data_IF_416963436003
#
_entry.id   IF_416963436003
#
_cell.length_a   1.000
_cell.length_b   1.000
_cell.length_c   1.000
_cell.angle_alpha   90.00
_cell.angle_beta   90.00
_cell.angle_gamma   90.00
#
_symmetry.space_group_name_H-M   'P 1'
#
loop_
_entity.id
_entity.type
_entity.pdbx_description
1 polymer ?
#
# COMPACT_ATOMS: atom_id res chain seq x y z
N UNK A 1 -42.35 19.01 49.53
CA UNK A 1 -40.98 18.09 49.56
C UNK A 1 -40.29 18.56 48.38
N UNK A 2 -39.55 18.91 48.70
CA UNK A 2 -38.65 19.79 47.91
C UNK A 2 -37.64 18.69 47.39
N UNK A 3 -37.65 18.03 46.08
CA UNK A 3 -36.89 16.62 45.81
C UNK A 3 -35.30 17.69 45.13
N UNK A 4 -34.55 17.01 45.83
CA UNK A 4 -33.20 17.15 44.98
C UNK A 4 -32.73 16.46 43.92
N UNK A 5 -33.32 17.50 43.08
CA UNK A 5 -32.51 16.29 41.40
C UNK A 5 -31.08 16.65 41.35
N UNK A 6 -30.39 15.65 41.25
CA UNK A 6 -29.02 16.08 41.08
C UNK A 6 -28.75 15.99 39.54
N UNK A 7 -27.67 17.42 39.67
CA UNK A 7 -26.94 17.66 38.30
C UNK A 7 -26.33 16.44 37.60
N UNK A 8 -26.98 15.90 36.38
CA UNK A 8 -26.60 15.13 35.82
C UNK A 8 -25.26 15.76 34.71
N UNK A 9 -24.28 15.53 34.96
CA UNK A 9 -23.00 16.14 34.08
C UNK A 9 -23.07 14.86 32.69
N UNK A 10 -23.29 15.69 32.04
CA UNK A 10 -23.01 14.88 30.84
C UNK A 10 -21.39 14.00 30.04
N UNK A 11 -21.63 12.32 29.71
CA UNK A 11 -20.39 11.91 30.09
C UNK A 11 -19.36 12.56 28.89
N UNK A 12 -18.11 13.09 29.44
CA UNK A 12 -16.95 13.33 28.58
C UNK A 12 -16.36 12.59 27.75
N UNK A 13 -16.28 12.85 26.61
CA UNK A 13 -15.95 11.67 26.02
C UNK A 13 -14.15 11.26 26.67
N UNK A 14 -14.07 9.85 27.11
CA UNK A 14 -12.98 9.25 27.29
C UNK A 14 -12.08 9.41 26.26
N UNK A 15 -11.24 10.04 25.72
CA UNK A 15 -10.22 10.83 24.90
C UNK A 15 -9.44 9.08 25.24
N UNK A 16 -9.97 8.36 24.84
CA UNK A 16 -8.92 6.67 24.45
C UNK A 16 -7.97 7.36 23.70
N UNK A 17 -6.89 8.09 24.37
CA UNK A 17 -5.12 7.73 24.07
C UNK A 17 -5.00 6.40 23.85
N UNK A 18 -6.02 5.76 22.06
CA UNK A 18 -5.12 4.35 21.84
C UNK A 18 -3.86 5.00 21.65
N UNK A 19 -2.70 4.22 22.86
CA UNK A 19 -1.55 4.22 22.18
C UNK A 19 -0.82 3.54 21.78
N UNK A 20 -1.39 3.85 20.69
CA UNK A 20 -0.54 3.51 18.95
C UNK A 20 0.67 4.50 18.80
N UNK A 21 0.88 5.32 20.16
CA UNK A 21 2.20 5.94 19.57
C UNK A 21 3.46 5.05 20.67
N UNK A 22 2.69 4.17 21.13
CA UNK A 22 3.16 3.21 22.45
C UNK A 22 4.49 2.15 21.17
N UNK A 23 4.42 2.08 19.72
CA UNK A 23 5.42 1.22 18.76
C UNK A 23 6.88 2.18 18.75
N UNK A 24 7.21 3.41 19.79
CA UNK A 24 7.88 3.80 18.86
C UNK A 24 9.02 4.19 20.25
N UNK A 25 9.05 3.57 21.59
CA UNK A 25 9.49 4.27 22.71
C UNK A 25 10.19 2.81 23.14
N UNK A 26 11.99 3.46 23.41
CA UNK A 26 12.43 1.57 23.73
C UNK A 26 12.48 1.92 25.23
N UNK A 27 11.89 0.55 25.63
CA UNK A 27 11.84 0.06 27.07
C UNK A 27 13.18 -0.26 27.49
N UNK A 28 13.80 0.26 28.49
CA UNK A 28 15.17 -0.40 28.95
C UNK A 28 14.38 -1.12 29.86
N UNK A 29 14.46 -2.64 29.51
CA UNK A 29 14.89 -3.65 30.46
C UNK A 29 15.69 -4.42 30.57
N UNK A 30 16.60 -4.32 31.17
CA UNK A 30 17.90 -5.24 31.50
C UNK A 30 17.64 -6.29 32.13
N UNK A 31 18.21 -7.35 31.28
CA UNK A 31 18.01 -8.84 31.93
C UNK A 31 19.00 -9.58 30.40
N UNK A 32 19.64 -10.15 30.71
CA UNK A 32 20.09 -11.45 30.13
C UNK A 32 20.16 -11.44 28.61
N UNK A 33 20.70 -11.23 27.84
CA UNK A 33 20.96 -11.46 26.40
C UNK A 33 20.78 -13.04 25.53
N UNK A 34 20.40 -13.72 25.08
CA UNK A 34 20.29 -14.37 23.97
C UNK A 34 20.84 -13.21 22.51
N UNK A 35 21.27 -14.20 21.82
CA UNK A 35 22.37 -13.75 20.37
C UNK A 35 21.42 -12.79 19.56
N UNK A 36 21.77 -11.69 19.80
CA UNK A 36 21.14 -10.21 18.91
C UNK A 36 21.28 -10.59 17.68
N UNK A 37 19.97 -11.22 17.20
CA UNK A 37 19.65 -10.98 15.90
C UNK A 37 19.33 -9.16 15.30
N UNK A 38 20.38 -8.71 14.71
CA UNK A 38 20.42 -7.15 14.55
C UNK A 38 18.96 -7.14 13.53
N UNK A 39 17.93 -6.85 14.37
CA UNK A 39 16.89 -5.95 13.46
C UNK A 39 17.10 -4.87 12.76
N UNK A 40 17.33 -5.16 11.26
CA UNK A 40 17.63 -4.27 10.66
C UNK A 40 17.01 -2.67 10.66
N UNK A 41 17.20 -1.49 10.18
CA UNK A 41 16.26 -0.14 11.14
C UNK A 41 14.78 -1.05 9.94
N UNK A 42 13.65 -0.84 10.92
CA UNK A 42 12.58 -0.59 10.47
C UNK A 42 12.03 0.60 9.82
N UNK A 43 12.01 0.30 8.40
CA UNK A 43 12.08 1.30 7.14
C UNK A 43 10.94 2.42 7.33
N UNK A 44 10.71 3.70 7.57
CA UNK A 44 9.68 4.38 7.81
C UNK A 44 9.06 4.69 7.00
N UNK A 45 8.63 3.95 5.13
CA UNK A 45 7.95 4.08 4.59
C UNK A 45 6.45 4.13 4.49
N UNK A 46 5.95 3.73 5.31
CA UNK A 46 4.65 3.90 6.18
C UNK A 46 3.71 5.28 6.15
N UNK A 47 4.70 6.05 6.83
CA UNK A 47 4.19 6.95 7.30
C UNK A 47 4.37 8.08 6.14
N UNK A 48 4.94 8.25 5.08
CA UNK A 48 4.25 9.33 4.23
C UNK A 48 3.07 8.84 3.43
N UNK A 49 3.09 7.56 2.66
CA UNK A 49 1.84 7.00 2.77
C UNK A 49 0.56 7.17 3.18
N UNK A 50 0.26 7.40 4.30
CA UNK A 50 -1.10 7.21 5.28
C UNK A 50 -0.67 9.07 5.61
N UNK A 51 -0.09 10.15 6.28
CA UNK A 51 -0.05 10.91 6.57
C UNK A 51 -1.09 12.07 6.54
N UNK A 52 -1.90 12.01 5.38
CA UNK A 52 -3.51 12.59 5.19
C UNK A 52 -4.45 12.14 5.97
N UNK A 53 -4.02 10.26 6.11
CA UNK A 53 -5.25 9.66 7.54
C UNK A 53 -4.69 10.34 8.54
N UNK A 54 -3.56 10.37 8.94
CA UNK A 54 -2.65 10.96 10.13
C UNK A 54 -3.32 12.38 10.70
N UNK A 55 -3.03 13.21 9.60
CA UNK A 55 -3.74 14.46 9.48
C UNK A 55 -5.48 14.78 10.00
N UNK A 56 -6.24 13.78 9.30
CA UNK A 56 -7.12 13.62 9.18
C UNK A 56 -7.72 12.95 11.00
N UNK A 57 -6.92 11.91 11.48
CA UNK A 57 -7.01 11.87 12.52
C UNK A 57 -7.18 12.57 14.24
N UNK A 58 -5.47 13.53 13.84
CA UNK A 58 -5.30 14.37 14.46
C UNK A 58 -6.64 15.26 14.86
N UNK A 59 -6.97 16.18 13.42
CA UNK A 59 -7.83 17.16 13.38
C UNK A 59 -9.17 16.50 14.03
N UNK A 60 -9.28 15.24 14.06
CA UNK A 60 -10.61 14.88 14.93
C UNK A 60 -10.68 14.89 16.13
N UNK A 61 -9.07 14.52 17.10
CA UNK A 61 -8.67 14.91 18.48
C UNK A 61 -8.80 15.89 18.83
N UNK A 62 -8.72 17.33 17.91
CA UNK A 62 -8.39 18.66 18.25
C UNK A 62 -9.64 18.41 18.54
N UNK A 63 -10.72 18.21 17.71
CA UNK A 63 -12.35 18.56 17.91
C UNK A 63 -12.80 18.15 18.92
N UNK A 64 -12.46 17.25 19.61
CA UNK A 64 -12.92 16.03 20.74
C UNK A 64 -12.30 16.93 21.60
N UNK A 65 -11.50 17.44 21.78
CA UNK A 65 -10.55 18.10 22.95
C UNK A 65 -11.78 19.52 23.03
N UNK A 66 -11.49 20.36 22.01
CA UNK A 66 -12.20 21.45 22.02
C UNK A 66 -14.10 21.19 22.36
N UNK A 67 -14.68 20.02 22.29
CA UNK A 67 -15.92 19.40 22.82
C UNK A 67 -15.97 19.19 24.54
N UNK A 68 -15.06 18.72 24.58
CA UNK A 68 -15.23 18.24 25.96
C UNK A 68 -14.22 19.77 26.93
N UNK A 69 -13.21 20.81 26.35
CA UNK A 69 -13.65 22.01 27.12
C UNK A 69 -15.02 23.07 26.99
N UNK A 70 -16.24 22.38 26.35
CA UNK A 70 -17.15 23.41 26.56
C UNK A 70 -17.95 23.03 27.79
N UNK A 71 -18.29 23.89 28.52
CA UNK A 71 -19.52 23.61 29.77
C UNK A 71 -20.42 22.69 29.60
N UNK A 72 -19.97 21.35 30.35
CA UNK A 72 -21.09 20.05 30.55
C UNK A 72 -22.09 20.21 31.56
N UNK A 73 -22.67 20.98 32.31
CA UNK A 73 -23.40 21.45 32.73
C UNK A 73 -24.65 22.03 33.08
N UNK A 74 -25.68 21.84 32.50
CA UNK A 74 -26.76 21.39 32.62
C UNK A 74 -27.77 21.57 33.42
N UNK A 75 -28.95 22.54 33.24
CA UNK A 75 -30.00 22.68 34.02
C UNK A 75 -31.49 22.10 32.77
N UNK A 76 -32.18 22.01 33.80
CA UNK A 76 -33.76 21.40 33.04
C UNK A 76 -34.09 21.90 32.24
N UNK A 77 -33.76 23.74 32.60
CA UNK A 77 -34.51 24.17 31.22
C UNK A 77 -33.58 24.25 29.98
N UNK A 78 -32.66 23.71 29.80
CA UNK A 78 -31.57 23.32 28.98
C UNK A 78 -31.22 21.65 28.60
N UNK A 79 -32.54 20.85 28.43
CA UNK A 79 -32.95 19.79 28.28
C UNK A 79 -32.17 19.74 26.23
N UNK A 80 -32.43 20.94 25.73
CA UNK A 80 -32.41 20.59 24.29
C UNK A 80 -31.28 21.02 23.87
N UNK A 81 -29.99 22.18 24.74
CA UNK A 81 -28.85 22.16 24.74
C UNK A 81 -27.98 20.95 25.16
N UNK A 82 -28.23 20.17 26.23
CA UNK A 82 -27.64 18.16 26.56
C UNK A 82 -27.80 17.49 25.39
N UNK A 83 -29.03 17.43 24.65
CA UNK A 83 -29.16 16.72 24.00
C UNK A 83 -28.33 17.18 22.68
N UNK A 84 -28.23 18.18 22.17
CA UNK A 84 -26.85 18.65 20.97
C UNK A 84 -25.63 18.09 21.71
N UNK A 85 -25.07 18.61 22.85
CA UNK A 85 -24.09 18.32 23.23
C UNK A 85 -23.56 16.99 23.20
N UNK A 86 -24.83 16.01 23.51
CA UNK A 86 -24.96 14.43 23.54
C UNK A 86 -24.88 14.07 22.30
N UNK A 87 -25.39 14.58 21.34
CA UNK A 87 -25.26 14.17 19.45
C UNK A 87 -23.66 14.41 19.37
N UNK A 88 -23.34 15.74 19.45
CA UNK A 88 -22.20 16.02 19.36
C UNK A 88 -20.95 15.16 19.22
N UNK A 89 -20.90 14.71 21.04
CA UNK A 89 -20.33 13.51 21.26
C UNK A 89 -20.31 12.38 20.32
N UNK A 90 -21.43 12.00 19.97
CA UNK A 90 -21.51 10.85 19.25
C UNK A 90 -20.87 10.83 17.83
N UNK A 91 -21.65 11.89 17.38
CA UNK A 91 -20.81 12.21 16.17
C UNK A 91 -19.05 12.15 15.79
N UNK A 92 -18.68 12.84 17.30
CA UNK A 92 -17.23 12.60 17.51
C UNK A 92 -16.68 11.50 17.57
N UNK A 93 -16.98 10.77 17.93
CA UNK A 93 -17.04 9.75 18.91
C UNK A 93 -16.66 8.87 17.37
N UNK A 94 -17.40 8.55 16.39
CA UNK A 94 -18.04 7.89 15.21
C UNK A 94 -16.85 8.51 14.21
N UNK A 95 -16.92 9.86 14.12
CA UNK A 95 -15.66 10.09 13.70
C UNK A 95 -14.60 9.44 13.61
N UNK A 96 -13.90 9.21 15.31
CA UNK A 96 -12.91 9.01 15.50
C UNK A 96 -12.35 7.51 15.11
N UNK A 97 -13.31 6.93 15.25
CA UNK A 97 -13.43 5.09 15.61
C UNK A 97 -12.83 5.34 13.25
N UNK A 98 -14.04 6.28 12.66
CA UNK A 98 -14.03 5.92 11.26
C UNK A 98 -12.28 6.28 11.11
N UNK A 99 -11.68 7.52 11.86
CA UNK A 99 -10.65 8.06 11.24
C UNK A 99 -9.22 7.10 11.68
N UNK A 100 -9.15 6.22 13.17
CA UNK A 100 -8.39 5.04 13.23
C UNK A 100 -8.31 3.59 12.03
N UNK A 101 -9.86 3.29 11.71
CA UNK A 101 -10.08 2.15 10.84
C UNK A 101 -9.67 2.59 9.82
N UNK A 102 -9.26 4.04 9.16
CA UNK A 102 -8.98 4.32 8.00
C UNK A 102 -7.57 4.76 7.90
N UNK A 103 -6.80 4.67 8.64
CA UNK A 103 -5.60 5.20 8.90
C UNK A 103 -4.95 3.36 9.41
N UNK A 104 -5.37 2.39 10.29
CA UNK A 104 -5.12 1.34 10.18
C UNK A 104 -4.98 0.61 9.11
N UNK A 105 -6.07 0.48 8.34
CA UNK A 105 -6.20 -0.18 6.82
C UNK A 105 -5.17 0.35 6.03
N UNK A 106 -4.64 1.63 5.84
CA UNK A 106 -3.47 2.40 5.18
C UNK A 106 -2.29 1.67 5.58
N UNK A 107 -2.01 2.09 6.77
CA UNK A 107 -0.62 1.57 7.41
C UNK A 107 -0.35 -0.18 7.19
N UNK A 108 -1.62 -1.22 7.73
CA UNK A 108 -1.62 -2.91 7.17
C UNK A 108 -1.38 -2.74 5.12
N UNK A 109 -1.95 -1.66 4.45
CA UNK A 109 -1.54 -2.15 3.33
C UNK A 109 0.11 -1.45 2.72
N UNK A 110 0.50 -0.33 3.63
CA UNK A 110 1.97 -0.08 3.35
C UNK A 110 2.84 -1.40 3.59
N UNK A 111 2.75 -1.70 4.79
CA UNK A 111 2.86 -2.57 5.11
C UNK A 111 3.17 -4.16 4.35
N UNK A 112 1.86 -4.20 3.80
CA UNK A 112 1.99 -5.43 2.71
C UNK A 112 2.98 -5.15 1.98
N UNK A 113 3.00 -3.83 0.83
CA UNK A 113 3.53 -2.99 -0.01
C UNK A 113 5.32 -3.41 -0.40
N UNK A 114 5.61 -2.68 1.24
CA UNK A 114 6.61 -2.56 1.00
C UNK A 114 7.75 -3.67 1.21
N UNK A 115 7.23 -4.98 2.14
CA UNK A 115 8.13 -6.22 2.56
C UNK A 115 8.92 -5.77 3.36
N UNK A 116 9.15 -6.71 4.55
CA UNK A 116 10.60 -6.66 5.05
C UNK A 116 11.61 -6.97 4.98
N UNK A 117 11.68 -7.54 3.78
CA UNK A 117 13.41 -7.74 3.03
C UNK A 117 13.68 -6.96 1.97
N UNK A 118 13.40 -6.40 1.44
CA UNK A 118 13.30 -4.89 0.57
C UNK A 118 14.28 -3.92 1.06
N UNK A 119 15.15 -2.67 0.63
CA UNK A 119 15.35 -1.81 0.69
C UNK A 119 15.03 -0.98 0.11
N UNK A 120 13.74 -1.01 -0.96
CA UNK A 120 13.14 -0.31 -1.94
C UNK A 120 12.13 0.86 -0.78
N UNK A 121 11.92 1.83 -0.57
CA UNK A 121 10.91 3.06 -0.20
C UNK A 121 9.72 2.93 -1.02
N UNK A 122 8.89 2.82 -0.24
CA UNK A 122 7.55 3.27 -0.88
C UNK A 122 7.36 5.16 -0.86
N UNK A 123 7.41 5.70 -2.52
CA UNK A 123 7.19 7.00 -2.09
C UNK A 123 5.62 7.30 -3.10
N UNK A 124 4.98 8.28 -2.81
CA UNK A 124 4.42 9.03 -3.50
C UNK A 124 4.60 9.79 -4.48
N UNK A 125 4.08 9.43 -5.71
CA UNK A 125 4.01 10.24 -6.51
C UNK A 125 4.34 12.07 -6.46
N UNK A 126 5.15 12.25 -7.88
CA UNK A 126 5.23 13.95 -7.49
C UNK A 126 3.60 14.60 -7.72
N UNK A 127 3.35 15.70 -7.34
CA UNK A 127 2.16 16.33 -8.03
C UNK A 127 2.02 16.01 -9.05
N UNK A 128 3.17 16.83 -10.29
CA UNK A 128 2.74 16.47 -11.57
C UNK A 128 2.50 15.01 -11.99
N UNK A 129 2.85 14.05 -11.38
CA UNK A 129 2.45 12.59 -11.62
C UNK A 129 1.30 12.45 -11.36
N UNK A 130 0.76 12.92 -10.00
CA UNK A 130 -0.88 12.82 -9.52
C UNK A 130 -1.80 13.30 -10.44
N UNK A 131 -1.53 14.66 -10.87
CA UNK A 131 -2.07 15.32 -11.73
C UNK A 131 -2.65 14.28 -13.43
N UNK A 132 -1.09 13.92 -13.66
CA UNK A 132 -1.13 13.44 -15.21
C UNK A 132 -2.15 11.81 -14.51
N UNK A 133 -2.41 11.37 -13.84
CA UNK A 133 -2.77 9.98 -13.13
C UNK A 133 -4.46 10.46 -12.55
N UNK A 134 -5.06 11.55 -12.26
CA UNK A 134 -5.81 11.65 -12.36
C UNK A 134 -6.93 12.41 -13.27
N UNK A 135 -6.08 12.78 -14.56
CA UNK A 135 -6.69 13.14 -16.00
C UNK A 135 -6.37 11.44 -16.56
N UNK A 136 -5.60 10.97 -16.30
CA UNK A 136 -5.75 9.63 -17.06
C UNK A 136 -7.06 8.53 -16.59
N UNK A 137 -6.74 8.56 -15.12
CA UNK A 137 -8.10 8.07 -14.15
C UNK A 137 -9.55 8.50 -15.03
N UNK A 138 -9.74 9.93 -14.91
CA UNK A 138 -10.99 10.44 -15.26
C UNK A 138 -11.53 10.47 -16.64
N UNK A 139 -11.00 9.58 -17.61
CA UNK A 139 -11.04 8.98 -19.00
C UNK A 139 -11.56 7.41 -18.46
N UNK A 140 -11.81 6.89 -17.89
CA UNK A 140 -12.16 5.77 -17.18
C UNK A 140 -13.57 5.79 -16.86
N UNK A 141 -14.84 5.46 -17.23
CA UNK A 141 -16.02 5.19 -16.98
C UNK A 141 -16.14 4.61 -15.75
N UNK A 142 -17.18 4.49 -14.71
CA UNK A 142 -17.92 4.35 -13.70
C UNK A 142 -17.89 2.41 -13.65
N UNK A 143 -19.19 2.37 -15.29
CA UNK A 143 -18.79 1.15 -15.40
C UNK A 143 -18.01 0.10 -16.20
N UNK A 144 -17.26 0.92 -16.31
CA UNK A 144 -15.48 0.26 -17.05
C UNK A 144 -15.40 -0.98 -15.69
N UNK A 145 -15.53 -2.34 -16.99
CA UNK A 145 -14.63 -3.46 -16.54
C UNK A 145 -13.56 -4.16 -17.07
N UNK A 146 -12.45 -4.39 -16.34
CA UNK A 146 -11.68 -5.15 -16.95
C UNK A 146 -11.78 -6.34 -17.61
N UNK A 147 -11.18 -6.40 -18.80
CA UNK A 147 -11.68 -7.65 -19.60
C UNK A 147 -11.16 -9.22 -19.01
N UNK A 148 -11.17 -10.30 -19.75
CA UNK A 148 -10.81 -11.74 -19.21
C UNK A 148 -9.44 -11.47 -19.16
N UNK A 149 -8.82 -12.51 -18.51
CA UNK A 149 -7.90 -12.94 -18.50
C UNK A 149 -7.53 -13.49 -19.87
N UNK A 150 -6.03 -13.63 -20.23
CA UNK A 150 -5.61 -13.83 -21.18
C UNK A 150 -5.07 -15.12 -21.25
N UNK A 151 -5.26 -15.66 -22.32
CA UNK A 151 -4.55 -17.19 -22.30
C UNK A 151 -3.31 -17.47 -21.79
N UNK A 152 -3.01 -18.59 -21.14
CA UNK A 152 -1.36 -18.74 -20.95
C UNK A 152 -0.54 -18.51 -21.53
N UNK A 153 0.54 -18.09 -21.59
CA UNK A 153 1.58 -17.70 -22.34
C UNK A 153 1.42 -16.70 -23.53
N UNK A 154 -0.17 -15.72 -23.23
CA UNK A 154 0.32 -14.57 -24.23
C UNK A 154 -0.22 -13.50 -23.10
N UNK A 155 0.40 -12.22 -23.80
CA UNK A 155 0.84 -11.01 -22.83
C UNK A 155 -0.46 -10.30 -22.17
N UNK A 156 -0.57 -10.07 -21.16
CA UNK A 156 -1.20 -9.13 -21.02
C UNK A 156 -1.24 -7.75 -21.61
N UNK A 157 -2.09 -7.07 -22.12
CA UNK A 157 -2.00 -5.91 -22.75
C UNK A 157 -3.25 -5.23 -22.55
N UNK A 158 -3.23 -3.77 -22.46
CA UNK A 158 -3.76 -2.74 -22.68
C UNK A 158 -4.21 -1.89 -23.96
N UNK A 159 -5.06 -2.76 -24.38
CA UNK A 159 -5.73 -2.45 -25.93
C UNK A 159 -5.25 -0.33 -26.27
N UNK A 160 -5.09 0.50 -26.95
CA UNK A 160 -4.72 1.90 -27.30
C UNK A 160 -5.58 2.63 -27.44
N UNK A 161 -6.82 2.08 -27.73
CA UNK A 161 -7.77 2.31 -28.08
C UNK A 161 -9.20 2.57 -26.39
N UNK A 162 -8.71 1.29 -25.57
CA UNK A 162 -8.91 0.91 -24.64
C UNK A 162 -9.31 2.12 -23.41
N UNK A 163 -10.20 2.03 -22.34
CA UNK A 163 -10.59 3.70 -21.52
C UNK A 163 -8.55 3.87 -20.62
N UNK A 164 -8.40 2.77 -20.09
CA UNK A 164 -6.94 2.70 -18.88
C UNK A 164 -6.40 2.76 -19.66
N UNK A 165 -6.00 3.10 -21.18
CA UNK A 165 -4.72 3.47 -21.83
C UNK A 165 -3.55 4.44 -21.74
N UNK A 166 -4.19 5.45 -21.44
CA UNK A 166 -3.81 6.67 -20.66
C UNK A 166 -3.28 6.36 -19.21
N UNK A 167 -3.91 5.41 -18.22
CA UNK A 167 -3.50 5.49 -17.20
C UNK A 167 -1.93 4.55 -17.47
N UNK A 168 -2.70 3.26 -17.93
CA UNK A 168 -1.26 2.49 -18.43
C UNK A 168 -0.28 2.94 -18.46
N UNK A 169 -0.20 3.49 -19.59
CA UNK A 169 1.05 4.91 -20.21
C UNK A 169 2.20 6.01 -18.97
N UNK A 170 0.98 6.14 -18.22
CA UNK A 170 1.12 7.59 -17.09
C UNK A 170 1.76 6.49 -16.03
N UNK A 171 1.34 5.33 -15.97
CA UNK A 171 1.66 4.48 -14.43
C UNK A 171 3.40 3.69 -14.95
N UNK A 172 3.77 3.44 -16.27
CA UNK A 172 4.41 2.88 -16.99
C UNK A 172 5.93 3.95 -16.95
N UNK A 173 5.41 5.17 -17.33
CA UNK A 173 6.75 6.43 -17.26
C UNK A 173 7.32 5.86 -16.04
N UNK A 174 8.60 6.12 -16.25
CA UNK A 174 9.64 5.67 -15.31
C UNK A 174 9.54 4.85 -14.56
N UNK A 175 8.70 3.44 -14.47
CA UNK A 175 8.60 2.16 -13.77
C UNK A 175 9.24 1.35 -14.72
N UNK A 176 10.06 0.11 -14.22
CA UNK A 176 10.07 0.06 -12.92
C UNK A 176 11.34 1.41 -12.72
N UNK A 177 11.65 1.94 -11.49
CA UNK A 177 12.39 3.22 -10.91
C UNK A 177 13.72 2.20 -11.09
N UNK A 178 15.08 3.46 -11.53
CA UNK A 178 16.52 3.10 -11.21
C UNK A 178 16.74 2.43 -9.42
N UNK A 179 16.32 1.05 -9.59
CA UNK A 179 16.97 0.39 -8.25
C UNK A 179 18.32 0.48 -8.14
N UNK A 180 19.25 0.41 -8.76
CA UNK A 180 20.43 0.39 -8.16
C UNK A 180 21.11 -1.14 -7.53
N UNK A 181 21.43 -0.78 -6.41
CA UNK A 181 22.05 -2.13 -5.84
C UNK A 181 21.10 -2.58 -4.87
N UNK A 182 19.65 -2.41 -4.95
CA UNK A 182 18.89 -2.31 -3.91
C UNK A 182 18.53 -3.95 -3.90
N UNK A 183 17.82 -4.56 -2.57
CA UNK A 183 18.11 -5.89 -2.01
C UNK A 183 16.18 -5.58 -2.04
N UNK A 184 15.95 -7.06 -3.13
CA UNK A 184 14.22 -7.10 -3.50
C UNK A 184 14.30 -8.78 -3.02
N UNK A 185 13.12 -8.43 -2.16
CA UNK A 185 13.09 -9.88 -1.67
C UNK A 185 13.75 -10.87 -1.00
N UNK A 186 14.78 -9.96 -0.28
CA UNK A 186 15.76 -10.39 0.22
C UNK A 186 17.09 -10.68 -0.42
N UNK A 187 16.62 -10.54 -1.77
CA UNK A 187 17.97 -10.72 -2.67
C UNK A 187 18.58 -9.63 -3.04
N UNK A 188 20.10 -9.76 -2.89
CA UNK A 188 20.81 -8.30 -3.49
C UNK A 188 21.15 -8.79 -5.28
N UNK A 189 21.41 -7.37 -5.64
CA UNK A 189 21.27 -7.41 -7.43
C UNK A 189 22.68 -8.94 -7.35
N UNK A 190 21.98 -9.74 -8.66
CA UNK A 190 22.93 -11.07 -8.91
C UNK A 190 24.11 -10.14 -9.03
N UNK A 191 25.47 -10.56 -8.61
CA UNK A 191 26.52 -10.46 -9.42
C UNK A 191 26.64 -10.38 -10.57
N UNK A 192 27.86 -10.23 -11.41
CA UNK A 192 28.46 -11.14 -12.68
C UNK A 192 29.12 -12.34 -12.47
N UNK A 193 28.42 -12.84 -13.44
CA UNK A 193 29.14 -14.31 -13.32
C UNK A 193 28.82 -15.23 -12.31
N UNK A 194 27.91 -14.56 -11.67
CA UNK A 194 26.25 -15.63 -10.53
C UNK A 194 25.37 -16.69 -11.55
N UNK A 195 25.19 -17.34 -11.19
CA UNK A 195 24.04 -18.74 -11.98
C UNK A 195 22.58 -18.09 -12.26
N UNK A 196 22.24 -17.79 -13.50
CA UNK A 196 21.02 -17.29 -14.07
C UNK A 196 19.97 -18.90 -13.65
N UNK A 197 19.02 -18.57 -12.98
CA UNK A 197 18.62 -19.54 -11.92
C UNK A 197 17.40 -19.87 -13.25
N UNK A 198 16.84 -18.75 -14.25
CA UNK A 198 16.34 -19.18 -15.27
C UNK A 198 16.40 -20.24 -16.05
N UNK A 199 17.88 -19.71 -16.38
CA UNK A 199 18.25 -20.90 -17.54
C UNK A 199 20.05 -21.69 -17.22
N UNK A 200 19.59 -22.95 -17.39
CA UNK A 200 20.65 -24.05 -17.40
C UNK A 200 22.24 -23.87 -17.77
N UNK A 201 23.07 -23.67 -16.82
CA UNK A 201 24.39 -23.57 -18.22
C UNK A 201 24.76 -21.73 -18.02
N UNK A 202 23.46 -21.20 -17.60
CA UNK A 202 23.93 -19.40 -18.01
C UNK A 202 24.28 -18.64 -16.60
N UNK A 203 25.31 -17.60 -16.66
CA UNK A 203 25.57 -16.32 -15.52
C UNK A 203 25.12 -15.34 -15.87
N UNK A 204 24.78 -14.43 -15.05
CA UNK A 204 24.59 -12.85 -15.07
C UNK A 204 26.13 -12.31 -15.99
N UNK A 205 25.53 -12.22 -17.15
CA UNK A 205 26.66 -10.92 -17.87
C UNK A 205 27.03 -9.62 -17.56
N UNK A 206 27.63 -9.50 -17.90
CA UNK A 206 28.22 -7.42 -17.39
C UNK A 206 27.09 -6.93 -18.50
N UNK A 207 26.41 -5.78 -17.86
CA UNK A 207 26.08 -4.63 -18.59
C UNK A 207 26.72 -3.68 -19.13
N UNK A 208 26.25 -2.57 -19.81
CA UNK A 208 26.98 -1.70 -20.49
C UNK A 208 27.44 -0.35 -19.43
N UNK A 209 26.79 -0.74 -17.93
CA UNK A 209 27.39 0.05 -16.82
C UNK A 209 28.57 -0.79 -15.89
N UNK A 210 28.83 -1.56 -16.32
CA UNK A 210 30.04 -2.28 -15.15
C UNK A 210 29.26 -3.80 -15.11
N UNK A 211 27.91 -3.12 -14.10
CA UNK A 211 27.53 -3.75 -12.87
C UNK A 211 26.78 -5.71 -14.08
N UNK A 212 25.95 -6.15 -13.42
CA UNK A 212 25.57 -7.28 -13.66
C UNK A 212 24.29 -7.17 -14.71
N UNK A 213 24.27 -7.90 -15.85
CA UNK A 213 23.00 -7.39 -16.73
C UNK A 213 21.55 -8.21 -16.11
N UNK A 214 20.88 -7.80 -15.02
CA UNK A 214 20.38 -8.31 -14.45
C UNK A 214 19.35 -6.81 -14.30
N UNK A 215 17.88 -7.06 -14.58
CA UNK A 215 16.92 -6.14 -14.36
C UNK A 215 15.84 -6.54 -12.94
N UNK A 216 15.15 -4.82 -12.28
CA UNK A 216 13.82 -5.42 -11.76
C UNK A 216 12.75 -5.55 -12.70
N UNK A 217 12.68 -6.45 -12.47
CA UNK A 217 11.20 -7.26 -13.27
C UNK A 217 10.17 -6.92 -12.42
N UNK A 218 8.89 -6.49 -12.51
CA UNK A 218 7.40 -6.51 -11.65
C UNK A 218 7.02 -7.87 -12.59
N UNK A 219 6.80 -8.71 -10.95
CA UNK A 219 6.30 -9.99 -10.85
C UNK A 219 5.40 -10.07 -11.75
N UNK A 220 3.93 -9.07 -11.19
CA UNK A 220 2.86 -8.94 -11.82
C UNK A 220 2.73 -7.57 -12.93
N UNK A 221 3.00 -7.91 -14.45
CA UNK A 221 2.85 -6.71 -15.05
C UNK A 221 1.97 -5.50 -14.74
N UNK A 222 2.47 -4.27 -14.69
CA UNK A 222 1.44 -3.45 -14.60
C UNK A 222 0.28 -3.65 -15.63
N UNK A 223 0.48 -3.99 -17.01
CA UNK A 223 -0.80 -4.12 -17.68
C UNK A 223 -1.85 -5.01 -17.14
N UNK A 224 -1.26 -6.28 -16.04
CA UNK A 224 -2.37 -6.88 -15.06
C UNK A 224 -3.03 -6.31 -13.79
N UNK A 225 -1.78 -5.61 -13.15
CA UNK A 225 -2.20 -4.67 -11.70
C UNK A 225 -3.45 -3.96 -12.45
N UNK A 226 -3.22 -3.05 -13.47
CA UNK A 226 -4.43 -2.34 -13.85
C UNK A 226 -6.15 -2.87 -13.75
N UNK A 227 -5.74 -4.50 -14.38
CA UNK A 227 -6.84 -5.34 -14.27
C UNK A 227 -7.39 -5.89 -13.30
N UNK A 228 -6.61 -5.74 -12.10
CA UNK A 228 -6.92 -5.94 -10.46
C UNK A 228 -8.52 -5.39 -9.81
N UNK A 229 -9.27 -5.81 -9.30
CA UNK A 229 -10.59 -5.84 -8.89
C UNK A 229 -10.17 -4.67 -7.77
N UNK A 230 -10.67 -3.44 -7.90
CA UNK A 230 -10.63 -2.34 -7.40
C UNK A 230 -9.68 -1.42 -7.64
N UNK A 231 -8.33 -1.61 -8.53
CA UNK A 231 -7.37 -0.85 -8.82
C UNK A 231 -8.01 0.69 -9.33
N UNK A 232 -8.51 0.07 -10.49
CA UNK A 232 -8.82 1.35 -10.94
C UNK A 232 -9.53 2.98 -10.31
N UNK A 233 -10.64 2.37 -9.21
CA UNK A 233 -11.10 3.28 -8.12
C UNK A 233 -10.02 3.31 -6.88
N UNK A 234 -8.76 3.21 -6.83
CA UNK A 234 -7.74 3.53 -6.05
C UNK A 234 -7.58 5.01 -6.47
N UNK A 235 -7.24 6.06 -5.57
CA UNK A 235 -6.77 7.51 -5.58
C UNK A 235 -5.22 7.20 -6.67
N UNK A 236 -4.88 7.99 -7.32
CA UNK A 236 -3.81 8.66 -8.10
C UNK A 236 -2.28 7.93 -7.04
N UNK A 237 -2.38 8.44 -6.06
CA UNK A 237 -1.76 8.32 -5.17
C UNK A 237 -1.45 6.49 -4.80
N UNK A 238 -2.26 6.16 -4.34
CA UNK A 238 -2.35 4.34 -4.53
C UNK A 238 -2.33 3.92 -5.59
N UNK A 239 -2.31 3.88 -6.55
CA UNK A 239 -1.96 3.48 -8.09
C UNK A 239 -0.71 3.62 -7.50
N UNK A 240 -0.11 4.53 -7.74
CA UNK A 240 1.26 4.93 -8.22
C UNK A 240 2.19 4.19 -7.34
N UNK A 241 1.83 4.14 -6.08
CA UNK A 241 2.67 3.54 -4.87
C UNK A 241 2.36 2.11 -5.19
N UNK A 242 0.87 1.23 -5.40
CA UNK A 242 0.98 -0.34 -5.48
C UNK A 242 2.10 -0.73 -6.97
N UNK A 243 2.07 0.16 -8.00
CA UNK A 243 2.36 -0.40 -9.55
C UNK A 243 4.05 -0.43 -9.15
N UNK A 244 4.85 0.61 -7.89
CA UNK A 244 5.98 0.47 -7.69
C UNK A 244 6.59 0.04 -6.11
N UNK A 245 5.61 -0.49 -5.62
CA UNK A 245 5.57 -1.34 -4.53
C UNK A 245 6.81 -2.97 -4.53
N UNK A 246 7.31 -2.32 -3.72
CA UNK A 246 8.79 -3.87 -3.66
C UNK A 246 8.14 -5.52 -3.80
N UNK A 247 7.37 -5.18 -2.88
CA UNK A 247 6.29 -6.67 -3.31
C UNK A 247 6.44 -6.85 -4.29
N UNK A 248 6.59 -6.51 -5.63
CA UNK A 248 5.75 -6.74 -6.93
C UNK A 248 7.39 -6.71 -7.54
N UNK A 249 7.89 -6.60 -7.04
CA UNK A 249 9.89 -6.61 -7.64
C UNK A 249 10.90 -7.91 -7.23
N UNK A 250 11.50 -8.18 -8.55
CA UNK A 250 12.20 -9.40 -8.58
C UNK A 250 13.35 -8.86 -8.86
N UNK A 251 14.66 -9.83 -9.28
CA UNK A 251 15.82 -9.36 -9.62
C UNK A 251 15.86 -10.55 -10.75
N UNK A 252 15.79 -10.39 -12.12
CA UNK A 252 15.87 -11.74 -13.27
C UNK A 252 17.02 -11.24 -13.96
N UNK A 253 17.44 -12.11 -15.11
CA UNK A 253 18.63 -11.79 -16.18
C UNK A 253 17.57 -10.99 -16.71
N UNK A 254 18.51 -9.92 -17.94
CA UNK A 254 17.69 -9.16 -18.83
C UNK A 254 17.06 -10.19 -19.77
N UNK A 255 17.94 -11.51 -20.39
CA UNK A 255 17.17 -12.44 -21.13
C UNK A 255 16.14 -12.92 -20.53
N UNK A 256 15.84 -13.29 -19.08
CA UNK A 256 14.80 -13.74 -18.43
C UNK A 256 13.50 -12.72 -18.49
N UNK A 257 13.78 -11.69 -18.13
CA UNK A 257 12.94 -10.65 -18.65
C UNK A 257 12.18 -9.93 -19.35
N UNK A 258 13.19 -10.06 -20.63
CA UNK A 258 12.73 -9.77 -21.67
C UNK A 258 11.97 -11.24 -22.89
N UNK A 259 12.49 -12.48 -22.41
CA UNK A 259 11.36 -13.82 -22.73
C UNK A 259 10.06 -13.32 -21.81
N UNK A 260 9.67 -13.02 -20.68
CA UNK A 260 8.81 -13.21 -20.18
C UNK A 260 7.91 -11.77 -20.35
N UNK A 261 8.26 -10.50 -20.67
CA UNK A 261 7.52 -9.11 -20.98
C UNK A 261 6.51 -9.17 -20.11
N UNK A 262 5.22 -9.08 -20.41
CA UNK A 262 3.87 -8.86 -19.95
C UNK A 262 2.98 -10.37 -19.55
N UNK A 263 3.92 -11.71 -19.74
CA UNK A 263 2.87 -12.74 -20.12
C UNK A 263 3.28 -13.21 -18.20
N UNK A 264 2.31 -14.34 -17.93
CA UNK A 264 3.13 -15.02 -16.50
C UNK A 264 3.92 -15.65 -17.26
N UNK A 265 4.95 -16.32 -16.28
CA UNK A 265 6.17 -17.14 -16.32
C UNK A 265 5.29 -18.56 -16.55
N UNK A 266 4.06 -18.87 -16.02
CA UNK A 266 3.87 -20.33 -17.33
C UNK A 266 3.96 -20.43 -18.50
N UNK A 267 4.07 -19.24 -19.08
CA UNK A 267 4.07 -19.40 -20.67
C UNK A 267 5.07 -18.74 -21.15
N UNK A 268 6.37 -19.46 -19.97
CA UNK A 268 7.40 -19.54 -20.58
C UNK A 268 8.09 -20.68 -21.02
N UNK A 269 9.20 -20.54 -22.29
CA UNK A 269 9.22 -22.21 -22.56
C UNK A 269 11.01 -21.45 -22.72
N UNK A 270 11.44 -22.97 -22.54
CA UNK A 270 13.51 -23.01 -22.89
C UNK A 270 14.32 -22.68 -21.35
N UNK A 271 13.08 -22.34 -20.39
CA UNK A 271 13.56 -22.27 -18.63
C UNK A 271 13.67 -23.09 -18.19
N UNK A 272 14.21 -23.26 -16.98
CA UNK A 272 14.36 -24.05 -15.89
C UNK A 272 13.16 -24.75 -15.11
N UNK A 273 12.92 -25.88 -15.31
CA UNK A 273 11.13 -26.19 -14.89
C UNK A 273 11.26 -25.69 -13.96
N UNK A 274 12.39 -26.14 -12.75
CA UNK A 274 11.72 -25.95 -10.85
C UNK A 274 12.08 -24.56 -10.88
N UNK A 275 12.50 -23.69 -11.19
CA UNK A 275 12.78 -22.22 -11.45
C UNK A 275 11.09 -21.59 -12.32
N UNK A 276 11.04 -22.66 -12.96
CA UNK A 276 9.75 -21.92 -13.74
C UNK A 276 8.11 -21.96 -12.86
N UNK A 277 8.39 -23.43 -12.12
CA UNK A 277 7.53 -23.66 -10.71
C UNK A 277 7.18 -22.96 -9.72
N UNK A 278 8.57 -22.57 -9.07
CA UNK A 278 9.04 -21.39 -7.50
C UNK A 278 8.24 -20.03 -8.70
N UNK A 279 8.43 -20.01 -9.27
CA UNK A 279 8.07 -18.27 -10.25
C UNK A 279 6.45 -18.43 -10.43
N UNK A 280 5.51 -19.77 -10.55
CA UNK A 280 4.53 -19.38 -10.73
C UNK A 280 3.71 -19.36 -9.03
N UNK A 281 4.51 -19.77 -8.35
CA UNK A 281 3.73 -19.92 -7.00
C UNK A 281 4.00 -18.46 -6.20
N UNK A 282 5.53 -18.12 -6.92
CA UNK A 282 5.37 -16.77 -6.64
C UNK A 282 4.34 -15.59 -7.39
N UNK A 283 3.99 -15.80 -8.22
CA UNK A 283 3.17 -14.73 -9.21
C UNK A 283 1.71 -15.31 -8.42
N UNK A 284 1.42 -16.38 -7.71
CA UNK A 284 0.04 -16.14 -7.53
C UNK A 284 -0.24 -15.51 -5.80
N UNK A 285 0.85 -15.95 -5.23
CA UNK A 285 1.97 -15.22 -3.72
C UNK A 285 1.07 -13.69 -4.35
N UNK A 286 1.90 -12.91 -5.23
CA UNK A 286 2.19 -11.62 -5.03
C UNK A 286 0.73 -10.98 -6.21
N UNK A 287 -0.07 -11.87 -7.10
CA UNK A 287 -1.45 -11.38 -6.79
C UNK A 287 -2.53 -11.11 -5.83
N UNK A 288 -2.26 -12.24 -4.72
CA UNK A 288 -2.62 -12.29 -3.72
C UNK A 288 -2.47 -10.90 -2.49
N UNK A 289 -1.29 -10.95 -2.62
CA UNK A 289 -0.99 -9.71 -1.41
C UNK A 289 -1.18 -8.63 -1.86
N UNK A 290 -1.37 -8.00 -3.53
CA UNK A 290 -1.31 -6.95 -4.32
C UNK A 290 -3.00 -6.47 -3.88
N UNK A 291 -3.60 -7.50 -4.17
CA UNK A 291 -5.22 -7.60 -4.05
C UNK A 291 -5.80 -7.19 -2.74
N UNK A 292 -4.57 -7.75 -1.69
CA UNK A 292 -5.34 -7.78 0.02
C UNK A 292 -4.64 -6.18 0.14
N UNK A 293 -3.52 -5.64 -0.22
CA UNK A 293 -2.79 -4.10 0.05
C UNK A 293 -3.86 -3.03 -1.00
N UNK A 294 -4.89 -3.61 -1.68
CA UNK A 294 -5.54 -2.66 -2.78
C UNK A 294 -6.85 -3.22 -2.17
N UNK A 295 -7.32 -3.81 -1.53
CA UNK A 295 -8.74 -3.79 -0.71
C UNK A 295 -8.58 -3.22 0.44
N UNK A 296 -7.24 -3.30 1.13
CA UNK A 296 -7.14 -2.26 2.76
C UNK A 296 -7.17 -0.54 1.67
N UNK A 297 -6.40 -0.43 0.85
CA UNK A 297 -6.54 0.97 0.38
C UNK A 297 -8.35 1.44 0.20
N UNK A 298 -8.29 0.62 -0.45
CA UNK A 298 -10.07 0.82 -0.82
C UNK A 298 -10.42 1.26 0.63
N UNK A 299 -10.93 0.40 1.39
CA UNK A 299 -11.34 0.76 3.00
C UNK A 299 -10.87 2.21 3.13
N UNK A 300 -9.27 2.00 3.06
CA UNK A 300 -9.12 3.57 3.80
C UNK A 300 -9.49 4.77 2.92
N UNK A 301 -10.04 4.99 2.10
CA UNK A 301 -10.92 5.86 1.25
C UNK A 301 -11.84 6.04 1.18
N UNK A 302 -12.47 4.81 2.69
CA UNK A 302 -14.16 4.98 2.62
C UNK A 302 -14.64 4.61 1.26
N UNK A 303 -14.07 4.07 0.80
CA UNK A 303 -15.04 3.71 -0.89
C UNK A 303 -14.88 1.82 -1.15
N UNK A 304 -16.36 1.74 -1.14
CA UNK A 304 -16.91 0.17 -0.91
C UNK A 304 -15.97 -0.13 -2.57
N UNK A 305 -15.39 -1.28 -2.84
CA UNK A 305 -15.18 -2.12 -3.65
C UNK A 305 -16.56 -2.65 -4.20
N UNK A 306 -16.88 -1.78 -5.47
CA UNK A 306 -17.25 -2.49 -6.44
C UNK A 306 -17.49 -3.24 -7.49
#
# INVERSE_FOLDING_TARGET
>A
MRGTWGRRGAPRLAGALVALLVLLAPTDVASAAPATRAVGPVHAPAADLCASLEAALQSVQAQIEQHNATPNVFDESQAAALAAYDAEAAALTAAQETAIANLQSCLDAASLLATDNSTVDLKPPTEKARQVLQQAKDKIGNDWTPPAAPAVGKNWTVPKSSPPRALYDALRSGNPPELGAATLRGQARPAVGADDPAYANRTFLTAADGLSAASADHIIPIARQIYLPGFVQLTPDNMYVVTRAPLNFQWLSFKANLSKQSRSVAGMTGVDPRWQAEQIELEDETVRALQDAIDRLLASQGTPRR
#
